data_IF_507881859054
#
_entry.id   IF_507881859054
#
_cell.length_a   1.000
_cell.length_b   1.000
_cell.length_c   1.000
_cell.angle_alpha   90.00
_cell.angle_beta   90.00
_cell.angle_gamma   90.00
#
_symmetry.space_group_name_H-M   'P 1'
#
loop_
_entity.id
_entity.type
_entity.pdbx_description
1 polymer ?
#
# COMPACT_ATOMS: atom_id res chain seq x y z
N UNK A 1 -14.66 -64.46 -4.46
CA UNK A 1 -14.65 -63.15 -3.48
C UNK A 1 -13.89 -62.20 -4.14
N UNK A 2 -14.34 -61.24 -5.28
CA UNK A 2 -13.32 -60.68 -5.66
C UNK A 2 -13.02 -59.02 -4.81
N UNK A 3 -11.19 -59.12 -4.74
CA UNK A 3 -10.92 -57.72 -4.39
C UNK A 3 -10.92 -56.43 -5.51
N UNK A 4 -11.32 -55.95 -5.54
CA UNK A 4 -11.17 -54.81 -6.22
C UNK A 4 -10.61 -53.80 -6.03
N UNK A 5 -9.01 -53.83 -7.13
CA UNK A 5 -8.15 -52.81 -6.65
C UNK A 5 -8.47 -51.03 -7.32
N UNK A 6 -8.64 -50.56 -6.30
CA UNK A 6 -9.04 -48.81 -7.00
C UNK A 6 -7.64 -48.00 -6.88
N UNK A 7 -7.75 -47.89 -7.97
CA UNK A 7 -5.84 -47.23 -8.23
C UNK A 7 -6.45 -45.46 -8.27
N UNK A 8 -5.97 -44.89 -6.92
CA UNK A 8 -6.18 -43.60 -6.69
C UNK A 8 -5.15 -42.42 -7.60
N UNK A 9 -6.04 -42.34 -8.63
CA UNK A 9 -4.62 -41.05 -9.46
C UNK A 9 -4.72 -39.95 -8.55
N UNK A 10 -3.67 -39.78 -7.91
CA UNK A 10 -2.71 -38.51 -7.46
C UNK A 10 -2.47 -37.36 -8.62
N UNK A 11 -3.35 -36.57 -9.06
CA UNK A 11 -3.02 -35.63 -9.91
C UNK A 11 -2.23 -34.59 -9.44
N UNK A 12 -0.54 -34.03 -9.55
CA UNK A 12 -0.08 -33.43 -9.05
C UNK A 12 -0.66 -31.82 -9.20
N UNK A 13 -1.07 -30.96 -8.18
CA UNK A 13 -1.57 -29.64 -7.56
C UNK A 13 0.01 -29.15 -8.31
N UNK A 14 0.09 -28.62 -9.32
CA UNK A 14 1.04 -28.06 -9.81
C UNK A 14 0.77 -26.37 -9.24
N UNK A 15 1.25 -26.30 -7.76
CA UNK A 15 1.39 -24.71 -6.87
C UNK A 15 2.40 -24.04 -8.12
N UNK A 16 1.29 -22.66 -8.85
CA UNK A 16 2.48 -21.83 -9.41
C UNK A 16 2.37 -20.81 -8.24
N UNK A 17 3.24 -21.22 -7.89
CA UNK A 17 4.31 -20.38 -6.95
C UNK A 17 4.45 -18.67 -8.22
N UNK A 18 3.35 -18.30 -8.25
CA UNK A 18 3.87 -16.82 -8.83
C UNK A 18 5.25 -15.93 -7.89
N UNK A 19 6.42 -16.02 -9.00
CA UNK A 19 7.56 -15.40 -7.98
C UNK A 19 7.41 -13.63 -7.88
N UNK A 20 7.97 -13.34 -6.73
CA UNK A 20 7.32 -11.84 -7.04
C UNK A 20 7.90 -10.86 -7.95
N UNK A 21 7.03 -10.10 -8.54
CA UNK A 21 6.86 -9.66 -9.59
C UNK A 21 8.00 -8.14 -9.56
N UNK A 22 8.96 -8.28 -10.48
CA UNK A 22 10.01 -6.90 -10.29
C UNK A 22 9.60 -5.89 -11.27
N UNK A 23 10.07 -4.56 -10.79
CA UNK A 23 9.78 -2.71 -11.77
C UNK A 23 11.11 -2.89 -11.35
N UNK A 24 11.90 -2.28 -12.34
CA UNK A 24 12.99 -1.25 -12.17
C UNK A 24 12.75 0.27 -13.05
N UNK A 25 12.66 1.37 -11.90
CA UNK A 25 12.63 2.68 -12.50
C UNK A 25 14.12 3.28 -12.64
N UNK A 26 14.31 3.62 -13.84
CA UNK A 26 15.50 4.65 -14.13
C UNK A 26 15.71 5.56 -13.26
N UNK A 27 16.91 5.53 -12.50
CA UNK A 27 17.26 6.97 -11.68
C UNK A 27 16.99 8.64 -12.83
N UNK A 28 15.75 8.77 -11.98
CA UNK A 28 16.10 10.46 -13.09
C UNK A 28 16.78 11.74 -12.28
N UNK A 29 16.19 12.44 -12.36
CA UNK A 29 17.02 13.97 -11.51
C UNK A 29 16.83 13.92 -9.90
N UNK A 30 17.39 14.34 -9.32
CA UNK A 30 17.18 14.01 -7.72
C UNK A 30 16.18 14.83 -6.83
N UNK A 31 15.00 14.44 -6.38
CA UNK A 31 14.18 15.17 -5.77
C UNK A 31 14.93 14.99 -4.43
N UNK A 32 14.07 16.37 -3.97
CA UNK A 32 14.31 16.34 -2.45
C UNK A 32 14.28 15.14 -1.43
N UNK A 33 14.71 14.88 -0.66
CA UNK A 33 15.21 14.09 -0.04
C UNK A 33 14.03 13.82 1.25
N UNK A 34 13.89 14.92 1.73
CA UNK A 34 12.65 15.23 2.48
C UNK A 34 11.33 14.13 2.39
N UNK A 35 11.11 13.26 3.63
CA UNK A 35 9.89 12.57 2.88
C UNK A 35 8.58 12.83 3.59
N UNK A 36 7.79 12.86 2.68
CA UNK A 36 6.35 13.44 3.22
C UNK A 36 5.77 12.86 2.60
N UNK A 37 4.23 12.73 3.34
CA UNK A 37 2.93 12.18 2.99
C UNK A 37 1.94 13.72 3.00
N UNK A 38 1.10 13.67 1.98
CA UNK A 38 -0.06 14.69 1.94
C UNK A 38 -1.03 14.15 1.08
N UNK A 39 -2.37 15.51 1.21
CA UNK A 39 -3.26 14.77 0.52
C UNK A 39 -3.74 15.88 -0.24
N UNK A 40 -4.08 15.27 -1.81
CA UNK A 40 -4.51 16.88 -2.35
C UNK A 40 -6.27 16.63 -2.44
N UNK A 41 -6.74 15.77 -2.57
CA UNK A 41 -8.12 15.62 -2.22
C UNK A 41 -8.62 14.67 -1.15
N UNK A 42 -9.93 14.39 -1.09
CA UNK A 42 -10.37 13.30 -0.73
C UNK A 42 -10.28 11.50 -0.60
N UNK A 43 -9.56 11.59 -1.73
CA UNK A 43 -9.51 10.14 -2.55
C UNK A 43 -7.50 10.05 -2.83
N UNK A 44 -6.99 11.04 -3.18
CA UNK A 44 -5.41 11.08 -3.96
C UNK A 44 -4.95 12.03 -2.62
N UNK A 45 -3.64 11.02 -2.40
CA UNK A 45 -2.99 10.87 -2.09
C UNK A 45 -1.42 11.09 -2.47
N UNK A 46 -0.84 11.65 -2.05
CA UNK A 46 0.90 11.54 -2.23
C UNK A 46 1.82 11.04 -1.23
N UNK A 47 2.56 10.06 -1.79
CA UNK A 47 3.86 9.47 -0.54
C UNK A 47 5.01 10.35 -1.05
N UNK A 48 5.77 10.56 -1.06
CA UNK A 48 6.79 10.74 -0.88
C UNK A 48 7.90 10.14 0.06
N UNK A 49 8.61 9.06 -0.54
CA UNK A 49 9.78 8.17 0.72
C UNK A 49 11.52 8.14 0.19
N UNK A 50 12.19 8.60 0.06
CA UNK A 50 13.21 8.07 0.12
C UNK A 50 13.52 8.54 -1.70
N UNK A 51 13.24 9.60 -2.44
CA UNK A 51 13.10 9.83 -3.81
C UNK A 51 12.12 9.06 -4.33
N UNK A 52 11.49 8.54 -4.12
CA UNK A 52 10.46 7.74 -5.11
C UNK A 52 9.07 8.32 -4.58
N UNK A 53 8.42 9.18 -5.61
CA UNK A 53 6.99 9.27 -5.35
C UNK A 53 6.24 8.69 -6.17
N UNK A 54 4.81 8.14 -4.56
CA UNK A 54 3.96 7.70 -5.38
C UNK A 54 2.56 8.38 -5.15
N UNK A 55 1.87 7.92 -5.98
CA UNK A 55 0.32 8.77 -6.36
C UNK A 55 -0.70 7.56 -6.04
N UNK A 56 -1.74 7.65 -4.98
CA UNK A 56 -2.35 7.26 -4.78
C UNK A 56 -3.74 7.23 -5.16
N UNK A 57 -4.76 6.56 -5.84
CA UNK A 57 -5.96 6.90 -6.77
C UNK A 57 -6.05 7.88 -7.28
N UNK A 58 -5.28 8.84 -7.94
CA UNK A 58 -5.18 10.10 -8.31
C UNK A 58 -6.66 9.94 -9.35
N UNK A 59 -6.83 11.47 -8.61
CA UNK A 59 -8.54 11.99 -9.42
C UNK A 59 -7.77 12.47 -11.08
N UNK A 60 -8.63 12.69 -11.90
CA UNK A 60 -8.03 12.43 -13.32
C UNK A 60 -7.40 13.97 -13.29
N UNK A 61 -6.65 14.60 -14.45
CA UNK A 61 -5.57 15.88 -14.55
C UNK A 61 -4.77 15.75 -13.53
N UNK A 62 -5.15 14.75 -12.15
CA UNK A 62 -3.91 14.88 -11.07
C UNK A 62 -2.05 15.23 -12.06
N UNK A 63 -1.53 16.21 -12.33
CA UNK A 63 -0.38 16.41 -13.16
C UNK A 63 0.60 16.30 -12.09
N UNK A 64 1.07 15.45 -11.42
CA UNK A 64 2.04 15.14 -10.52
C UNK A 64 2.90 13.95 -10.74
N UNK A 65 4.06 14.47 -11.23
CA UNK A 65 4.92 13.76 -11.46
C UNK A 65 5.45 12.48 -10.13
N UNK A 66 4.81 11.21 -10.66
CA UNK A 66 4.66 10.06 -9.75
C UNK A 66 5.74 9.05 -10.63
N UNK A 67 6.66 8.06 -9.75
CA UNK A 67 7.39 6.97 -9.87
C UNK A 67 6.65 6.07 -9.95
N UNK A 68 5.40 5.63 -9.50
CA UNK A 68 4.78 4.75 -9.28
C UNK A 68 3.15 5.44 -8.53
N UNK A 69 1.85 4.83 -9.72
CA UNK A 69 0.61 5.09 -9.34
C UNK A 69 0.19 3.84 -8.59
N UNK A 70 -0.67 4.13 -7.39
CA UNK A 70 -1.65 2.87 -6.91
C UNK A 70 -2.97 3.26 -7.07
N UNK A 71 -3.48 2.03 -7.65
CA UNK A 71 -4.98 2.00 -7.99
C UNK A 71 -5.59 0.94 -6.91
N UNK A 72 -6.29 1.86 -5.88
CA UNK A 72 -6.56 1.02 -4.98
C UNK A 72 -8.28 0.32 -5.61
N UNK A 73 -9.27 1.72 -6.10
CA UNK A 73 -10.25 1.47 -6.59
C UNK A 73 -10.51 1.64 -7.68
N UNK A 74 -11.79 0.63 -8.11
CA UNK A 74 -11.64 -0.02 -9.77
C UNK A 74 -12.23 1.66 -10.61
N UNK A 75 -12.97 2.42 -10.24
CA UNK A 75 -12.96 3.96 -10.76
C UNK A 75 -11.88 4.72 -11.25
N UNK A 76 -10.63 4.61 -10.63
CA UNK A 76 -9.58 5.28 -10.94
C UNK A 76 -8.89 4.47 -11.99
N UNK A 77 -9.15 3.18 -12.77
CA UNK A 77 -8.71 2.92 -13.47
C UNK A 77 -8.85 3.82 -14.88
N UNK A 78 -9.45 4.09 -14.98
CA UNK A 78 -10.27 4.92 -16.10
C UNK A 78 -9.03 5.86 -16.38
N UNK A 79 -8.35 6.43 -15.62
CA UNK A 79 -7.83 8.18 -15.49
C UNK A 79 -6.18 7.93 -15.75
N UNK A 80 -5.48 6.44 -15.73
CA UNK A 80 -4.26 6.06 -15.95
C UNK A 80 -4.37 6.23 -17.89
N UNK A 81 -3.50 6.28 -18.26
CA UNK A 81 -2.66 5.83 -19.95
C UNK A 81 -1.43 4.91 -19.56
N UNK A 82 -1.70 4.13 -18.94
CA UNK A 82 -0.63 3.26 -18.72
C UNK A 82 -0.44 1.69 -18.01
N UNK A 83 0.58 1.01 -18.91
CA UNK A 83 0.82 -0.69 -18.23
C UNK A 83 0.55 -0.92 -16.83
N UNK A 84 -0.94 -1.01 -16.45
CA UNK A 84 -1.18 -0.94 -14.91
C UNK A 84 -0.91 -3.19 -15.13
N UNK A 85 -0.71 -2.92 -13.94
CA UNK A 85 -0.29 -4.39 -13.16
C UNK A 85 -1.52 -4.59 -12.51
N UNK A 86 -2.16 -5.26 -12.71
CA UNK A 86 -3.28 -5.78 -11.27
C UNK A 86 -2.48 -6.68 -10.17
N UNK A 87 -2.64 -6.40 -8.55
CA UNK A 87 -2.24 -7.14 -7.71
C UNK A 87 -3.19 -8.10 -7.55
N UNK A 88 -3.39 -9.24 -6.87
CA UNK A 88 -4.37 -9.89 -6.63
C UNK A 88 -3.75 -10.04 -4.96
N UNK A 89 -4.65 -10.10 -4.13
CA UNK A 89 -4.48 -10.23 -2.68
C UNK A 89 -3.65 -10.80 -2.05
N UNK A 90 -1.87 -11.40 -1.48
CA UNK A 90 -1.36 -11.80 -1.48
C UNK A 90 0.16 -11.34 -2.43
N UNK A 91 -0.06 -10.59 -3.45
CA UNK A 91 0.42 -10.82 -4.51
C UNK A 91 1.63 -9.68 -3.98
N UNK A 92 2.62 -9.70 -4.52
CA UNK A 92 4.39 -8.82 -4.36
C UNK A 92 4.84 -8.30 -5.31
N UNK A 93 4.26 -6.70 -5.22
CA UNK A 93 5.71 -6.13 -5.95
C UNK A 93 6.68 -5.52 -5.60
N UNK A 94 7.78 -6.32 -6.23
CA UNK A 94 8.94 -5.45 -5.44
C UNK A 94 9.73 -4.03 -6.93
N UNK A 95 9.99 -2.80 -6.53
CA UNK A 95 10.19 -1.69 -6.60
C UNK A 95 11.50 -1.14 -6.60
N UNK A 96 12.12 -0.93 -7.53
CA UNK A 96 13.48 0.05 -7.17
C UNK A 96 14.18 1.05 -8.15
N UNK A 97 14.36 1.80 -7.40
CA UNK A 97 14.73 3.26 -8.34
C UNK A 97 16.12 3.58 -7.78
N UNK A 98 17.01 3.79 -8.09
CA UNK A 98 18.38 3.83 -7.97
C UNK A 98 18.71 3.09 -6.52
N UNK A 99 18.94 3.46 -5.35
CA UNK A 99 18.97 2.36 -4.09
C UNK A 99 17.95 2.47 -3.08
N UNK A 100 16.86 2.94 -3.75
CA UNK A 100 15.25 2.86 -2.84
C UNK A 100 15.12 1.47 -3.10
N UNK A 101 14.52 0.42 -2.22
CA UNK A 101 13.76 -0.31 -2.59
C UNK A 101 12.35 -0.35 -1.79
N UNK A 102 10.95 -0.67 -2.51
CA UNK A 102 9.67 -0.55 -2.11
C UNK A 102 9.35 -1.87 -2.24
N UNK A 103 8.78 -2.84 -1.22
CA UNK A 103 7.82 -3.82 -1.38
C UNK A 103 6.31 -3.38 -1.57
N UNK A 104 5.43 -3.73 -2.24
CA UNK A 104 4.44 -3.36 -2.60
C UNK A 104 3.59 -4.36 -2.06
N UNK A 105 2.79 -4.95 -1.51
CA UNK A 105 2.11 -6.28 -1.05
C UNK A 105 0.45 -5.94 -1.03
N UNK A 106 0.19 -6.49 -1.48
CA UNK A 106 -1.85 -6.58 -1.36
C UNK A 106 -2.36 -7.50 -0.02
N UNK A 107 -2.94 -6.81 0.49
CA UNK A 107 -3.37 -7.50 1.84
C UNK A 107 -5.20 -7.55 1.72
N UNK A 108 -5.59 -8.42 2.65
CA UNK A 108 -6.82 -8.25 2.60
C UNK A 108 -7.48 -7.44 3.42
N UNK A 109 -8.62 -6.48 3.01
CA UNK A 109 -9.10 -5.32 4.46
C UNK A 109 -9.36 -6.49 5.38
N UNK A 110 -9.84 -5.87 6.66
CA UNK A 110 -10.48 -6.53 7.62
C UNK A 110 -11.57 -7.18 7.24
N UNK A 111 -12.35 -6.77 6.28
CA UNK A 111 -13.81 -7.10 5.40
C UNK A 111 -13.77 -8.07 4.47
N UNK A 112 -12.33 -8.59 3.98
CA UNK A 112 -12.24 -9.28 2.87
C UNK A 112 -12.94 -8.72 2.01
N UNK A 113 -13.45 -7.36 1.83
CA UNK A 113 -14.05 -7.04 0.75
C UNK A 113 -13.18 -6.81 -0.16
N UNK A 114 -12.17 -6.01 -0.31
CA UNK A 114 -11.07 -5.39 -0.79
C UNK A 114 -9.53 -5.60 -0.47
N UNK A 115 -8.84 -5.08 -1.51
CA UNK A 115 -7.57 -5.26 -0.90
C UNK A 115 -6.66 -3.87 -0.45
N UNK A 116 -6.24 -3.88 0.78
CA UNK A 116 -5.09 -2.73 1.36
C UNK A 116 -4.02 -3.17 0.71
N UNK A 117 -2.95 -2.36 0.77
CA UNK A 117 -2.09 -2.15 0.19
C UNK A 117 -0.75 -1.42 1.33
N UNK A 118 0.18 -2.81 1.53
CA UNK A 118 1.41 -2.84 2.79
C UNK A 118 1.84 -2.14 1.72
N UNK A 119 3.13 -0.89 1.81
CA UNK A 119 4.23 -0.19 1.75
C UNK A 119 5.55 -0.89 2.41
N UNK A 120 6.09 -1.44 1.69
CA UNK A 120 7.34 -1.49 2.50
C UNK A 120 8.67 -1.40 1.87
N UNK A 121 9.29 0.50 2.02
CA UNK A 121 10.17 0.85 1.91
C UNK A 121 11.38 0.58 2.96
N UNK A 122 12.66 -0.45 2.91
CA UNK A 122 13.53 -0.55 3.25
C UNK A 122 14.61 0.57 4.02
N UNK A 123 14.88 0.52 5.27
CA UNK A 123 15.28 -0.71 6.21
C UNK A 123 13.94 -0.74 6.81
N UNK A 124 13.30 0.12 7.09
CA UNK A 124 12.41 0.14 8.03
C UNK A 124 10.89 1.16 8.39
N UNK A 125 10.45 1.64 7.09
CA UNK A 125 9.45 2.22 6.93
C UNK A 125 8.01 1.44 6.18
N UNK A 126 6.96 1.11 7.24
CA UNK A 126 5.73 0.32 6.69
C UNK A 126 4.68 1.13 6.67
N UNK A 127 3.93 1.91 5.53
CA UNK A 127 2.81 2.10 5.02
C UNK A 127 1.82 1.43 4.78
N UNK A 128 0.94 1.62 5.55
CA UNK A 128 -0.82 0.71 5.00
C UNK A 128 -1.19 1.98 4.54
N UNK A 129 -1.70 1.43 3.28
CA UNK A 129 -2.77 2.52 2.22
C UNK A 129 -4.41 1.44 2.27
N UNK A 130 -5.25 1.88 2.76
CA UNK A 130 -6.71 1.65 2.67
C UNK A 130 -7.62 2.28 2.30
N UNK A 131 -8.25 2.37 1.23
CA UNK A 131 -9.33 3.38 0.79
C UNK A 131 -10.68 3.38 0.33
N UNK A 132 -10.87 2.09 1.39
CA UNK A 132 -12.15 2.47 1.41
C UNK A 132 -12.48 3.15 2.74
N UNK A 133 -13.90 3.88 2.54
CA UNK A 133 -14.33 4.58 3.77
C UNK A 133 -14.99 3.47 4.88
N UNK A 134 -13.53 3.90 6.43
CA UNK A 134 -14.66 3.14 7.38
C UNK A 134 -15.11 3.94 8.38
N UNK A 135 -15.61 3.26 8.86
CA UNK A 135 -16.24 3.53 10.35
C UNK A 135 -15.55 3.87 11.81
N UNK A 136 -15.17 4.53 12.63
CA UNK A 136 -14.65 4.55 14.14
C UNK A 136 -14.12 3.30 14.45
N UNK A 137 -15.00 1.99 14.40
CA UNK A 137 -14.78 1.01 14.78
C UNK A 137 -13.93 0.05 14.29
N UNK A 138 -13.88 0.34 12.74
CA UNK A 138 -13.07 -0.79 11.59
C UNK A 138 -11.68 0.21 11.99
N UNK A 139 -11.55 1.75 12.11
CA UNK A 139 -9.93 2.12 12.53
C UNK A 139 -9.91 1.91 13.00
N UNK A 140 -10.33 1.73 14.51
CA UNK A 140 -9.62 1.02 16.17
C UNK A 140 -8.92 -0.01 15.95
N UNK A 141 -9.54 -1.09 14.61
CA UNK A 141 -8.51 -2.44 14.42
C UNK A 141 -7.66 -2.03 13.67
N UNK A 142 -7.32 -1.20 13.05
CA UNK A 142 -6.16 -1.73 12.05
C UNK A 142 -4.44 -1.49 12.54
N UNK A 143 -4.31 -1.40 13.93
CA UNK A 143 -3.31 -1.95 14.35
C UNK A 143 -3.22 -3.35 14.56
N UNK A 144 -4.21 -3.95 14.90
CA UNK A 144 -4.35 -5.14 15.29
C UNK A 144 -3.99 -6.47 13.63
N UNK A 145 -5.12 -5.74 12.61
CA UNK A 145 -4.82 -6.62 11.24
C UNK A 145 -3.30 -5.74 10.45
N UNK A 146 -2.62 -4.81 10.84
CA UNK A 146 -1.15 -4.99 9.90
C UNK A 146 -0.43 -4.62 11.14
N UNK A 147 0.54 -6.14 11.55
CA UNK A 147 1.56 -5.36 12.90
C UNK A 147 2.51 -5.00 12.13
N UNK A 148 3.20 -3.84 12.25
CA UNK A 148 4.23 -3.55 12.22
C UNK A 148 4.41 -2.06 11.00
N UNK A 149 3.38 -2.26 10.61
CA UNK A 149 2.42 -0.63 9.82
C UNK A 149 2.87 0.53 10.73
N UNK A 150 3.88 1.66 10.61
CA UNK A 150 3.88 2.62 11.23
C UNK A 150 3.27 3.71 10.90
N UNK A 151 2.63 4.02 9.72
CA UNK A 151 1.48 4.80 9.10
C UNK A 151 0.66 4.26 8.34
N UNK A 152 -0.72 5.09 8.51
CA UNK A 152 -1.94 4.23 8.01
C UNK A 152 -2.82 5.08 7.11
N UNK A 153 -2.97 5.17 5.60
CA UNK A 153 -3.52 6.34 5.43
C UNK A 153 -4.72 5.43 4.73
N UNK A 154 -6.16 6.64 5.59
CA UNK A 154 -7.06 5.78 5.79
C UNK A 154 -8.25 6.92 5.61
N UNK A 155 -9.31 6.37 5.17
CA UNK A 155 -10.75 7.35 4.68
C UNK A 155 -11.30 7.05 5.70
N UNK A 156 -12.48 7.93 6.14
CA UNK A 156 -13.90 8.28 6.22
C UNK A 156 -14.89 8.77 5.60
N UNK A 157 -16.12 8.87 6.18
CA UNK A 157 -17.03 9.99 5.74
C UNK A 157 -17.02 11.32 5.87
N UNK A 158 -15.93 11.58 6.36
CA UNK A 158 -15.52 12.95 6.50
C UNK A 158 -14.50 13.59 6.26
N UNK A 159 -13.45 12.31 5.33
CA UNK A 159 -12.44 12.51 4.30
C UNK A 159 -11.38 11.70 4.73
N UNK A 160 -9.72 11.91 4.22
CA UNK A 160 -8.43 11.31 4.73
C UNK A 160 -8.40 11.46 5.79
N UNK A 161 -7.43 10.38 6.98
CA UNK A 161 -7.04 10.13 8.16
C UNK A 161 -5.58 9.71 7.48
N UNK A 162 -5.02 10.28 8.19
CA UNK A 162 -3.49 9.81 8.44
C UNK A 162 -3.52 9.24 9.76
N UNK A 163 -3.16 7.90 10.00
CA UNK A 163 -2.77 7.06 11.33
C UNK A 163 -1.21 7.35 11.50
N UNK A 164 -0.97 7.19 13.04
CA UNK A 164 0.84 6.96 13.10
C UNK A 164 0.51 6.39 13.82
N UNK A 165 0.94 4.68 13.88
CA UNK A 165 1.14 3.92 14.90
C UNK A 165 2.42 3.48 15.71
N UNK A 166 2.16 3.93 16.97
CA UNK A 166 3.76 3.47 18.20
C UNK A 166 3.93 1.95 17.33
N UNK A 167 5.01 2.07 17.87
CA UNK A 167 6.04 0.31 18.09
C UNK A 167 5.87 -0.70 18.08
N UNK A 168 5.03 -0.14 19.54
CA UNK A 168 4.00 -1.31 20.23
C UNK A 168 2.55 -1.69 20.10
N UNK A 169 2.17 -0.77 18.94
CA UNK A 169 1.32 -0.95 17.77
C UNK A 169 -0.24 -0.55 19.54
N UNK A 170 0.10 -0.24 19.91
CA UNK A 170 -1.46 -0.03 21.50
C UNK A 170 -2.11 1.41 21.43
N UNK A 171 -0.79 2.50 20.59
CA UNK A 171 -0.97 4.06 20.64
C UNK A 171 -1.15 4.23 18.91
N UNK A 172 -2.17 5.14 18.57
CA UNK A 172 -2.55 5.33 17.22
C UNK A 172 -3.25 6.68 17.79
N UNK A 173 -1.88 7.93 16.50
CA UNK A 173 -2.67 9.06 16.70
C UNK A 173 -3.23 9.26 15.17
N UNK A 174 -4.51 9.96 15.24
CA UNK A 174 -4.99 10.10 13.70
C UNK A 174 -5.10 11.69 13.54
N UNK A 175 -5.19 12.25 12.76
CA UNK A 175 -4.46 13.51 12.08
C UNK A 175 -5.64 13.56 10.40
N UNK A 176 -6.45 14.67 10.64
CA UNK A 176 -7.47 14.49 9.09
C UNK A 176 -6.70 15.78 8.24
N UNK A 177 -6.75 14.59 6.80
CA UNK A 177 -6.38 15.94 6.09
C UNK A 177 -5.12 16.79 6.43
N UNK A 178 -4.45 16.33 7.03
CA UNK A 178 -2.89 16.94 7.53
C UNK A 178 -1.71 16.18 6.43
N UNK A 179 -1.15 17.04 6.19
CA UNK A 179 0.40 16.19 5.41
C UNK A 179 1.27 16.24 6.57
N UNK A 180 1.89 14.75 6.47
CA UNK A 180 3.32 14.86 7.39
C UNK A 180 4.29 14.48 6.99
N UNK A 181 5.49 14.89 8.25
CA UNK A 181 6.87 14.98 7.22
C UNK A 181 7.74 13.90 8.27
N UNK A 182 8.35 12.91 7.32
CA UNK A 182 8.37 11.28 7.54
C UNK A 182 10.16 11.18 8.02
N UNK A 183 10.22 11.07 9.65
CA UNK A 183 11.18 11.11 9.72
C UNK A 183 12.13 9.61 9.16
N UNK A 184 13.58 9.66 9.65
CA UNK A 184 14.35 8.19 8.83
C UNK A 184 13.75 6.67 8.95
N UNK A 185 12.98 6.67 9.68
CA UNK A 185 11.74 5.44 10.73
C UNK A 185 10.57 5.46 10.49
N UNK A 186 10.45 6.32 9.51
CA UNK A 186 8.78 6.50 9.51
C UNK A 186 8.00 7.05 10.91
N UNK A 187 9.06 7.49 11.69
CA UNK A 187 8.55 8.10 12.82
C UNK A 187 7.60 9.95 12.27
N UNK A 188 6.77 10.20 12.94
CA UNK A 188 6.56 11.53 12.46
C UNK A 188 6.77 12.38 13.53
N UNK A 189 7.18 13.75 12.63
CA UNK A 189 7.15 14.89 13.32
C UNK A 189 6.31 15.66 13.64
N UNK A 190 4.98 15.71 14.24
CA UNK A 190 3.56 16.80 13.95
C UNK A 190 4.28 17.90 14.17
N UNK A 191 4.14 18.74 13.55
CA UNK A 191 4.19 20.61 13.09
C UNK A 191 3.04 21.47 14.18
#
# INVERSE_FOLDING_TARGET
MRCWTIATLLLPLLCHAAGPAHVAIPAGPARPLQSTIGFFDDTTAFIHVYGLTLLVDPAPGSDVPADLVLLTQPLAWHAITGQGRPLQIWDRLAVRKGRTRLHVTALPDPHGRQAALLLDFSPSCRILVHSAILDAPDIGTIPRHYPGARLALLRDADGPLLMTLADDGTAATLQRGQALRIGPACGGKAR
#
